data_IF_878609370844
#
_entry.id   IF_878609370844
#
_cell.length_a   1.000
_cell.length_b   1.000
_cell.length_c   1.000
_cell.angle_alpha   90.00
_cell.angle_beta   90.00
_cell.angle_gamma   90.00
#
_symmetry.space_group_name_H-M   'P 1'
#
loop_
_entity.id
_entity.type
_entity.pdbx_description
1 polymer ?
#
# COMPACT_ATOMS: atom_id res chain seq x y z
N UNK A 1 9.28 -1.26 7.67
CA UNK A 1 9.97 -0.16 6.18
C UNK A 1 11.03 -0.98 5.97
N UNK A 2 11.54 -2.20 6.34
CA UNK A 2 12.31 -3.17 5.62
C UNK A 2 11.95 -3.51 4.40
N UNK A 3 10.78 -3.98 3.74
CA UNK A 3 10.47 -4.09 2.34
C UNK A 3 10.05 -3.17 1.49
N UNK A 4 9.91 -1.66 1.93
CA UNK A 4 9.62 -0.89 1.66
C UNK A 4 11.00 0.07 1.17
N UNK A 5 12.43 -0.34 1.81
CA UNK A 5 14.11 -0.08 2.12
C UNK A 5 14.12 -0.97 0.93
N UNK A 6 13.87 -2.35 0.78
CA UNK A 6 14.67 -3.37 0.00
C UNK A 6 13.87 -2.66 -1.38
N UNK A 7 12.91 -2.62 -1.68
CA UNK A 7 12.12 -2.25 -3.01
C UNK A 7 12.11 -0.72 -3.58
N UNK A 8 12.20 0.19 -2.85
CA UNK A 8 12.16 1.06 -2.94
C UNK A 8 10.71 1.62 -3.41
N UNK A 9 10.12 3.30 -2.67
CA UNK A 9 9.04 3.00 -3.18
C UNK A 9 8.43 3.26 -4.56
N UNK A 10 9.20 3.57 -5.73
CA UNK A 10 8.76 3.42 -6.48
C UNK A 10 8.25 1.79 -7.17
N UNK A 11 8.23 0.59 -6.26
CA UNK A 11 8.34 -0.82 -7.13
C UNK A 11 7.65 -1.35 -6.05
N UNK A 12 6.36 -0.34 -5.21
CA UNK A 12 5.49 -1.24 -4.30
C UNK A 12 4.25 -0.94 -4.54
N UNK A 13 3.00 -1.72 -4.54
CA UNK A 13 1.71 -1.39 -5.11
C UNK A 13 1.31 -1.72 -3.32
N UNK A 14 0.03 -1.12 -3.10
CA UNK A 14 -1.07 -1.56 -2.22
C UNK A 14 -1.91 -2.33 -2.70
N UNK A 15 -2.48 -3.18 -2.15
CA UNK A 15 -4.00 -4.28 -2.53
C UNK A 15 -4.22 -4.63 -0.95
N UNK A 16 -5.77 -4.91 -1.32
CA UNK A 16 -6.65 -5.31 0.00
C UNK A 16 -6.33 -7.44 0.44
N UNK A 17 -6.16 -7.55 -1.09
CA UNK A 17 -6.34 -9.16 -0.97
C UNK A 17 -8.03 -9.34 -0.78
N UNK A 18 -8.85 -8.98 -1.36
CA UNK A 18 -10.17 -9.41 -1.39
C UNK A 18 -10.70 -10.22 -1.90
N UNK A 19 -11.78 -11.14 -1.61
CA UNK A 19 -12.18 -11.20 -0.23
C UNK A 19 -11.37 -12.10 0.69
N UNK A 20 -9.89 -12.45 0.83
CA UNK A 20 -8.82 -13.42 1.65
C UNK A 20 -8.90 -12.25 3.21
N UNK A 21 -8.46 -11.20 2.70
CA UNK A 21 -8.35 -10.46 4.19
C UNK A 21 -9.46 -10.52 4.80
N UNK A 22 -10.44 -10.81 5.23
CA UNK A 22 -11.87 -11.17 5.35
C UNK A 22 -11.37 -11.87 7.09
N UNK A 23 -10.87 -13.01 7.60
CA UNK A 23 -10.34 -13.76 8.51
C UNK A 23 -9.34 -12.67 9.52
N UNK A 24 -8.61 -11.49 8.49
CA UNK A 24 -7.32 -10.62 9.13
C UNK A 24 -8.58 -9.67 9.62
N UNK A 25 -10.04 -9.60 9.84
CA UNK A 25 -10.34 -8.12 10.31
C UNK A 25 -10.98 -7.54 8.80
N UNK A 26 -10.84 -7.66 7.55
CA UNK A 26 -11.27 -7.36 6.62
C UNK A 26 -10.62 -6.14 6.02
N UNK A 27 -12.06 -5.64 5.33
CA UNK A 27 -10.92 -4.42 4.32
C UNK A 27 -10.60 -2.96 5.02
N UNK A 28 -11.79 -3.01 6.14
CA UNK A 28 -11.63 -1.58 7.09
C UNK A 28 -10.36 -1.82 8.02
N UNK A 29 -10.32 -3.13 8.54
CA UNK A 29 -9.45 -3.18 9.42
C UNK A 29 -7.61 -3.19 8.85
N UNK A 30 -7.70 -3.95 7.62
CA UNK A 30 -6.32 -3.97 6.80
C UNK A 30 -6.08 -2.76 6.62
N UNK A 31 -7.33 -1.77 5.99
CA UNK A 31 -6.88 -0.33 5.29
C UNK A 31 -6.40 0.47 6.87
N UNK A 32 -6.67 0.40 7.75
CA UNK A 32 -6.34 0.93 8.74
C UNK A 32 -5.08 0.74 9.36
N UNK A 33 -4.35 -0.31 8.93
CA UNK A 33 -3.14 -1.11 9.40
C UNK A 33 -2.40 -0.76 8.59
N UNK A 34 -2.33 -0.70 7.38
CA UNK A 34 -1.76 -0.47 5.99
C UNK A 34 -1.40 1.33 6.32
N UNK A 35 -2.38 2.01 6.82
CA UNK A 35 -2.00 3.75 7.03
C UNK A 35 -1.68 3.81 8.03
N UNK A 36 -1.58 3.18 9.19
CA UNK A 36 -0.92 3.27 10.32
C UNK A 36 0.40 3.07 9.79
N UNK A 37 1.08 1.86 9.39
CA UNK A 37 2.41 1.31 8.69
C UNK A 37 3.18 2.12 8.33
N UNK A 38 2.12 3.04 7.34
CA UNK A 38 3.08 4.40 6.30
C UNK A 38 2.81 5.70 6.67
N UNK A 39 2.73 5.67 8.32
CA UNK A 39 2.25 7.27 9.16
C UNK A 39 2.81 8.47 8.56
N UNK A 40 4.04 7.84 8.69
CA UNK A 40 5.21 8.47 9.03
C UNK A 40 5.74 8.84 7.30
N UNK A 41 5.29 8.65 6.24
CA UNK A 41 5.70 8.72 4.80
C UNK A 41 5.11 10.42 4.51
N UNK A 42 5.83 10.22 3.09
CA UNK A 42 5.80 11.97 2.98
C UNK A 42 4.42 11.38 2.18
N UNK A 43 3.40 12.81 1.86
CA UNK A 43 2.42 12.66 0.57
C UNK A 43 3.01 11.99 -0.45
N UNK A 44 4.06 12.71 -1.31
CA UNK A 44 4.32 11.88 -2.35
C UNK A 44 4.91 10.03 -2.47
N UNK A 45 5.14 10.11 -1.34
CA UNK A 45 5.20 8.10 -0.97
C UNK A 45 4.22 7.10 -0.96
N UNK A 46 3.31 7.95 -0.23
CA UNK A 46 2.13 7.92 -0.04
C UNK A 46 1.09 7.48 -1.18
N UNK A 47 1.11 8.42 -1.76
CA UNK A 47 0.72 8.80 -3.20
C UNK A 47 1.50 7.31 -4.82
N UNK A 48 2.61 7.22 -4.56
CA UNK A 48 3.12 5.90 -5.28
C UNK A 48 2.36 4.97 -4.47
N UNK A 49 2.27 4.72 -3.14
CA UNK A 49 1.91 3.06 -2.86
C UNK A 49 0.79 3.05 -3.35
N UNK A 50 -0.39 4.26 -2.89
CA UNK A 50 -1.88 4.13 -2.99
C UNK A 50 -2.22 4.03 -4.67
N UNK A 51 -1.50 4.53 -5.62
CA UNK A 51 -2.41 5.22 -7.01
C UNK A 51 -1.09 5.38 -7.67
N UNK A 52 -0.09 5.95 -7.98
CA UNK A 52 0.59 6.63 -9.17
C UNK A 52 1.74 5.20 -9.19
N UNK A 53 2.14 4.50 -8.39
CA UNK A 53 3.24 3.31 -9.31
C UNK A 53 1.82 1.80 -10.66
N UNK A 54 0.48 1.77 -9.50
CA UNK A 54 -0.32 1.17 -10.09
C UNK A 54 -1.08 1.82 -11.43
N UNK A 55 -0.83 3.00 -11.51
CA UNK A 55 -1.12 3.63 -12.42
C UNK A 55 0.11 3.58 -13.68
N UNK A 56 1.05 3.44 -13.06
CA UNK A 56 1.83 3.43 -14.11
C UNK A 56 2.14 2.25 -14.59
N UNK A 57 2.06 1.30 -14.03
CA UNK A 57 2.44 -0.55 -14.20
C UNK A 57 1.53 -0.90 -14.94
N UNK A 58 -0.07 -0.48 -14.67
CA UNK A 58 -1.28 -1.02 -15.46
C UNK A 58 -1.99 0.39 -16.41
N UNK A 59 -0.88 1.35 -17.01
CA UNK A 59 -1.51 2.05 -18.15
C UNK A 59 -2.82 2.44 -17.41
N UNK A 60 -3.44 3.34 -16.47
CA UNK A 60 -4.41 2.91 -16.05
C UNK A 60 -4.53 5.05 -15.67
#
# INVERSE_FOLDING_TARGET
EHTIDAFRWDCVVWASDGPVCTPGGGLTAWLAATRALVAGASEAEREKLYSANARALWGL
#
